data_IF_739874863739
#
_entry.id   IF_739874863739
#
_cell.length_a   1.000
_cell.length_b   1.000
_cell.length_c   1.000
_cell.angle_alpha   90.00
_cell.angle_beta   90.00
_cell.angle_gamma   90.00
#
_symmetry.space_group_name_H-M   'P 1'
#
loop_
_entity.id
_entity.type
_entity.pdbx_description
1 polymer ?
#
# COMPACT_ATOMS: atom_id res chain seq x y z
N UNK A 1 -14.13 33.85 44.82
CA UNK A 1 -13.43 32.50 44.54
C UNK A 1 -13.66 31.46 43.63
N UNK A 2 -14.74 30.84 44.30
CA UNK A 2 -15.23 29.53 43.67
C UNK A 2 -15.82 29.43 42.28
N UNK A 3 -16.39 30.34 41.73
CA UNK A 3 -16.89 30.42 40.34
C UNK A 3 -15.57 30.57 39.24
N UNK A 4 -14.63 31.09 39.92
CA UNK A 4 -13.59 30.85 38.56
C UNK A 4 -12.60 29.76 38.68
N UNK A 5 -13.14 29.28 39.80
CA UNK A 5 -12.03 27.42 39.59
C UNK A 5 -13.12 26.94 38.81
N UNK A 6 -14.87 26.71 39.29
CA UNK A 6 -15.78 26.22 38.41
C UNK A 6 -15.33 25.94 36.43
N UNK A 7 -15.51 27.15 36.48
CA UNK A 7 -15.24 28.04 35.10
C UNK A 7 -13.63 27.39 34.22
N UNK A 8 -12.36 27.50 34.92
CA UNK A 8 -11.21 26.91 34.77
C UNK A 8 -11.09 25.70 34.88
N UNK A 9 -11.56 24.88 35.65
CA UNK A 9 -11.90 23.49 34.95
C UNK A 9 -12.71 22.90 34.11
N UNK A 10 -14.03 24.05 33.43
CA UNK A 10 -14.67 23.07 32.80
C UNK A 10 -13.91 23.66 31.75
N UNK A 11 -12.93 24.46 31.50
CA UNK A 11 -12.53 25.05 30.02
C UNK A 11 -10.93 24.25 30.26
N UNK A 12 -10.43 23.65 31.01
CA UNK A 12 -9.75 22.22 30.63
C UNK A 12 -10.24 20.98 30.62
N UNK A 13 -11.36 20.84 30.97
CA UNK A 13 -11.78 19.61 30.90
C UNK A 13 -12.52 19.52 29.25
N UNK A 14 -12.86 20.75 28.49
CA UNK A 14 -12.88 21.26 26.91
C UNK A 14 -12.01 20.76 26.46
N UNK A 15 -10.60 21.52 26.89
CA UNK A 15 -9.64 21.42 25.52
C UNK A 15 -8.75 19.71 26.08
N UNK A 16 -8.93 19.20 27.42
CA UNK A 16 -9.06 17.44 27.33
C UNK A 16 -9.78 16.73 26.08
N UNK A 17 -10.85 16.56 26.12
CA UNK A 17 -11.70 16.38 25.32
C UNK A 17 -11.58 16.59 23.99
N UNK A 18 -11.04 17.62 23.24
CA UNK A 18 -10.64 18.43 22.24
C UNK A 18 -9.47 17.31 21.70
N UNK A 19 -8.62 17.49 22.32
CA UNK A 19 -6.98 16.88 22.22
C UNK A 19 -7.53 15.54 22.08
N UNK A 20 -8.16 14.52 23.12
CA UNK A 20 -8.28 13.92 23.07
C UNK A 20 -8.89 12.96 21.43
N UNK A 21 -9.91 13.68 21.57
CA UNK A 21 -11.06 13.31 20.04
C UNK A 21 -9.97 13.94 19.20
N UNK A 22 -9.20 14.85 18.81
CA UNK A 22 -8.18 14.84 17.91
C UNK A 22 -7.36 14.20 17.47
N UNK A 23 -6.66 13.49 18.76
CA UNK A 23 -5.46 12.35 18.61
C UNK A 23 -6.47 11.14 18.82
N UNK A 24 -7.66 10.75 18.54
CA UNK A 24 -8.75 9.49 18.20
C UNK A 24 -8.65 9.61 16.92
N UNK A 25 -8.99 10.77 15.95
CA UNK A 25 -9.01 11.22 14.58
C UNK A 25 -7.89 10.99 13.83
N UNK A 26 -6.75 11.47 14.49
CA UNK A 26 -5.71 11.39 13.54
C UNK A 26 -5.17 9.57 13.55
N UNK A 27 -5.21 8.95 15.28
CA UNK A 27 -5.60 7.73 14.85
C UNK A 27 -6.04 6.46 13.80
N UNK A 28 -7.48 7.56 14.06
CA UNK A 28 -8.42 6.73 13.10
C UNK A 28 -7.97 6.97 11.39
N UNK A 29 -7.41 8.17 11.70
CA UNK A 29 -7.11 8.72 9.74
C UNK A 29 -5.43 7.69 9.44
N UNK A 30 -4.78 7.42 10.51
CA UNK A 30 -3.35 6.88 10.06
C UNK A 30 -3.48 4.87 10.56
N UNK A 31 -4.88 4.90 10.85
CA UNK A 31 -5.59 3.32 10.41
C UNK A 31 -6.43 3.10 9.30
N UNK A 32 -6.57 4.08 8.82
CA UNK A 32 -6.98 3.65 7.61
C UNK A 32 -5.92 3.72 6.80
N UNK A 33 -5.92 1.76 7.02
CA UNK A 33 -4.86 1.01 5.71
C UNK A 33 -5.23 1.75 4.30
N UNK A 34 -4.46 2.33 3.71
CA UNK A 34 -3.90 2.28 2.56
C UNK A 34 -4.69 1.22 1.52
N UNK A 35 -5.49 0.61 1.39
CA UNK A 35 -5.19 -0.60 0.39
C UNK A 35 -4.68 -0.41 -1.16
N UNK A 36 -2.96 -0.82 -0.86
CA UNK A 36 -2.73 -1.03 -2.39
C UNK A 36 -3.29 -1.85 -2.75
N UNK A 37 -3.94 -0.76 -3.59
CA UNK A 37 -4.94 -1.42 -4.76
C UNK A 37 -4.87 -3.38 -4.88
N UNK A 38 -5.27 -4.33 -4.27
CA UNK A 38 -4.52 -5.70 -4.68
C UNK A 38 -4.97 -5.32 -6.07
N UNK A 39 -3.54 -5.60 -6.87
CA UNK A 39 -3.37 -5.08 -7.81
C UNK A 39 -4.15 -6.08 -8.96
N UNK A 40 -4.21 -5.39 -10.14
CA UNK A 40 -5.31 -5.91 -11.31
C UNK A 40 -4.38 -7.38 -11.23
N UNK A 41 -2.93 -7.37 -11.23
CA UNK A 41 -2.15 -8.11 -11.65
C UNK A 41 -1.39 -8.59 -10.01
N UNK A 42 -1.34 -9.85 -9.36
CA UNK A 42 -1.11 -9.78 -8.17
C UNK A 42 0.43 -10.84 -8.64
N UNK A 43 0.51 -12.01 -9.41
CA UNK A 43 1.48 -12.48 -9.67
C UNK A 43 1.49 -12.81 -11.45
N UNK A 44 2.81 -13.69 -11.51
CA UNK A 44 2.80 -13.86 -12.95
C UNK A 44 3.75 -15.05 -12.96
N UNK A 45 3.80 -16.74 -13.28
CA UNK A 45 4.70 -17.83 -12.59
C UNK A 45 4.69 -18.15 -11.08
N UNK A 46 4.26 -17.35 -11.01
CA UNK A 46 4.32 -17.71 -9.16
C UNK A 46 5.12 -16.62 -8.48
N UNK A 47 5.59 -16.10 -9.21
CA UNK A 47 6.22 -15.17 -9.00
C UNK A 47 5.71 -13.52 -8.59
N UNK A 48 5.86 -12.83 -7.46
CA UNK A 48 5.22 -11.51 -6.89
C UNK A 48 5.43 -10.46 -7.86
N UNK A 49 4.17 -9.95 -8.73
CA UNK A 49 3.93 -8.73 -9.88
C UNK A 49 4.69 -7.31 -8.69
N UNK A 50 5.61 -6.31 -8.97
CA UNK A 50 5.62 -5.39 -8.49
C UNK A 50 5.09 -4.42 -9.43
N UNK A 51 3.69 -3.86 -8.49
CA UNK A 51 2.83 -2.82 -9.52
C UNK A 51 3.62 -1.66 -10.02
N UNK A 52 3.14 -1.34 -10.97
CA UNK A 52 4.20 0.03 -11.80
C UNK A 52 5.12 -0.70 -12.43
N UNK A 53 6.36 -1.66 -12.25
CA UNK A 53 7.23 -2.30 -13.18
C UNK A 53 6.68 -2.52 -14.71
N UNK A 54 7.70 -1.31 -15.45
CA UNK A 54 7.89 -1.21 -16.79
C UNK A 54 8.24 -2.76 -17.50
N UNK A 55 9.00 -3.69 -16.97
CA UNK A 55 9.13 -5.11 -17.00
C UNK A 55 8.87 -6.00 -16.19
N UNK A 56 8.97 -7.32 -16.64
CA UNK A 56 8.92 -8.52 -15.29
C UNK A 56 9.57 -9.24 -16.55
N UNK A 57 10.43 -10.27 -15.53
CA UNK A 57 11.19 -11.77 -15.87
C UNK A 57 10.18 -13.10 -15.61
N UNK A 58 9.92 -13.81 -16.24
CA UNK A 58 9.71 -15.38 -15.79
C UNK A 58 10.68 -16.13 -16.49
N UNK A 59 10.50 -17.36 -16.12
CA UNK A 59 11.14 -18.69 -16.67
C UNK A 59 10.61 -19.75 -17.47
N UNK A 60 9.23 -19.69 -16.75
CA UNK A 60 8.14 -20.44 -17.41
C UNK A 60 7.84 -20.10 -18.79
N UNK A 61 7.81 -20.45 -19.99
CA UNK A 61 7.12 -20.74 -20.84
C UNK A 61 5.58 -20.00 -20.97
N UNK A 62 4.98 -20.76 -20.10
CA UNK A 62 3.26 -20.57 -20.10
C UNK A 62 3.43 -20.02 -18.17
N UNK A 63 3.71 -18.77 -18.47
CA UNK A 63 3.19 -18.59 -17.04
C UNK A 63 2.17 -17.91 -16.54
N UNK A 64 1.59 -18.51 -15.59
CA UNK A 64 0.04 -18.06 -14.53
C UNK A 64 -0.12 -17.04 -13.90
N UNK A 65 -0.62 -16.17 -15.25
CA UNK A 65 -1.19 -14.92 -14.02
C UNK A 65 -2.38 -14.84 -13.48
N UNK A 66 -2.23 -14.35 -12.41
CA UNK A 66 -3.04 -14.39 -11.25
C UNK A 66 -3.15 -12.64 -10.50
N UNK A 67 -4.14 -12.28 -9.80
CA UNK A 67 -4.57 -10.96 -9.41
C UNK A 67 -5.97 -11.17 -8.67
N UNK A 68 -6.52 -9.92 -8.55
CA UNK A 68 -7.47 -9.24 -7.86
C UNK A 68 -8.37 -8.45 -8.64
N UNK A 69 -9.50 -8.22 -8.68
CA UNK A 69 -10.28 -7.25 -9.18
C UNK A 69 -11.72 -7.96 -8.79
N UNK A 70 -12.98 -6.97 -8.94
CA UNK A 70 -14.20 -6.99 -8.25
C UNK A 70 -14.65 -8.43 -8.93
N UNK A 71 -15.48 -9.07 -8.17
CA UNK A 71 -15.88 -10.42 -8.30
C UNK A 71 -16.97 -10.09 -9.28
N UNK A 72 -16.95 -11.35 -9.84
CA UNK A 72 -17.72 -11.41 -11.10
C UNK A 72 -17.19 -10.16 -11.96
N UNK A 73 -16.32 -9.81 -12.33
CA UNK A 73 -15.94 -8.82 -13.11
C UNK A 73 -15.04 -9.83 -14.17
N UNK A 74 -15.31 -9.02 -16.06
CA UNK A 74 -13.95 -9.95 -16.70
C UNK A 74 -12.81 -9.08 -16.43
N UNK A 75 -11.85 -9.85 -17.06
CA UNK A 75 -10.49 -9.76 -17.13
C UNK A 75 -10.35 -9.50 -18.28
N UNK A 76 -9.71 -9.00 -18.97
CA UNK A 76 -9.94 -8.54 -21.00
C UNK A 76 -8.42 -8.14 -21.40
N UNK A 77 -7.76 -8.35 -22.50
CA UNK A 77 -6.32 -7.83 -22.81
C UNK A 77 -5.48 -8.91 -23.71
N UNK A 78 -4.01 -8.61 -23.73
CA UNK A 78 -3.31 -9.38 -24.17
C UNK A 78 -1.80 -9.67 -23.53
N UNK A 79 -1.56 -10.68 -23.85
CA UNK A 79 -0.09 -11.04 -23.17
C UNK A 79 0.62 -11.28 -24.44
N UNK A 80 1.79 -10.66 -25.00
CA UNK A 80 1.78 -11.03 -26.45
C UNK A 80 1.22 -11.43 -27.52
N UNK A 81 1.03 -12.30 -28.33
CA UNK A 81 -0.03 -12.24 -29.35
C UNK A 81 -0.95 -13.60 -28.43
N UNK A 82 -1.11 -13.99 -27.67
CA UNK A 82 -2.14 -14.40 -26.46
C UNK A 82 -3.48 -13.50 -26.15
N UNK A 83 -4.47 -13.73 -26.37
CA UNK A 83 -5.56 -12.98 -26.20
C UNK A 83 -5.76 -13.53 -24.31
N UNK A 84 -6.33 -12.35 -23.54
CA UNK A 84 -6.63 -12.92 -22.29
C UNK A 84 -8.23 -12.86 -22.10
N UNK A 85 -8.45 -13.86 -21.54
CA UNK A 85 -10.19 -13.66 -21.16
C UNK A 85 -10.05 -14.39 -19.87
N UNK A 86 -10.70 -13.93 -18.89
CA UNK A 86 -10.93 -14.01 -17.17
C UNK A 86 -12.06 -13.91 -16.74
N UNK A 87 -12.19 -14.34 -15.97
CA UNK A 87 -13.87 -13.79 -14.64
C UNK A 87 -12.96 -14.05 -13.33
N UNK A 88 -13.55 -13.12 -12.74
CA UNK A 88 -12.94 -13.23 -11.41
C UNK A 88 -14.31 -14.13 -10.30
N UNK A 89 -13.60 -14.37 -9.68
CA UNK A 89 -14.41 -15.24 -8.96
C UNK A 89 -14.70 -14.85 -7.57
N UNK A 90 -16.01 -15.29 -6.76
CA UNK A 90 -16.96 -14.63 -5.21
C UNK A 90 -15.84 -14.18 -4.96
N UNK A 91 -14.64 -14.65 -4.73
CA UNK A 91 -13.56 -14.19 -3.66
C UNK A 91 -12.87 -12.68 -4.21
N UNK A 92 -12.94 -12.75 -5.40
CA UNK A 92 -12.48 -11.27 -6.08
C UNK A 92 -11.15 -11.64 -6.78
N UNK A 93 -10.65 -12.85 -7.09
CA UNK A 93 -9.59 -13.84 -7.72
C UNK A 93 -9.97 -13.74 -8.96
N UNK A 94 -8.71 -13.88 -9.56
CA UNK A 94 -8.54 -14.14 -11.09
C UNK A 94 -7.58 -14.80 -11.76
N UNK A 95 -7.48 -16.05 -12.48
CA UNK A 95 -6.08 -16.30 -13.02
C UNK A 95 -6.43 -16.93 -14.35
N UNK A 96 -4.80 -16.75 -15.25
CA UNK A 96 -5.42 -17.16 -16.86
C UNK A 96 -4.11 -17.54 -17.32
N UNK A 97 -3.87 -18.63 -18.10
CA UNK A 97 -2.54 -19.43 -18.49
C UNK A 97 -2.58 -19.28 -20.24
N UNK A 98 -1.84 -18.82 -20.69
CA UNK A 98 -1.23 -19.28 -22.02
C UNK A 98 -1.64 -20.40 -22.57
N UNK A 99 -2.57 -19.97 -23.81
CA UNK A 99 -2.69 -21.58 -24.48
C UNK A 99 -1.62 -22.09 -24.97
N UNK A 100 -0.65 -21.01 -25.68
CA UNK A 100 1.04 -21.38 -26.32
C UNK A 100 2.06 -20.85 -25.56
N UNK A 101 3.07 -21.41 -25.67
CA UNK A 101 4.75 -20.90 -25.35
C UNK A 101 4.74 -19.41 -25.44
N UNK A 102 5.44 -18.85 -24.60
CA UNK A 102 5.74 -17.57 -24.76
C UNK A 102 7.34 -17.94 -25.07
N UNK A 103 7.77 -16.87 -25.23
CA UNK A 103 9.34 -16.49 -26.09
C UNK A 103 9.84 -15.24 -25.44
N UNK A 104 11.00 -15.13 -25.55
CA UNK A 104 11.58 -13.54 -25.43
C UNK A 104 10.47 -12.25 -24.42
N UNK A 105 10.45 -11.40 -25.35
CA UNK A 105 10.17 -10.21 -24.71
C UNK A 105 8.32 -9.58 -25.39
N UNK A 106 7.27 -10.23 -24.50
CA UNK A 106 5.86 -9.95 -24.63
C UNK A 106 5.66 -8.70 -24.22
N UNK A 107 4.42 -7.73 -24.80
CA UNK A 107 4.01 -6.56 -24.57
C UNK A 107 2.46 -7.43 -23.84
N UNK A 108 2.51 -7.32 -22.03
CA UNK A 108 1.46 -7.15 -21.76
C UNK A 108 0.89 -6.10 -21.53
N UNK A 109 -0.91 -5.91 -22.16
CA UNK A 109 -2.05 -5.03 -21.65
C UNK A 109 -3.37 -5.74 -21.36
N UNK A 110 -3.05 -5.68 -19.81
CA UNK A 110 -4.89 -6.24 -19.35
C UNK A 110 -5.32 -5.06 -18.65
N UNK A 111 -6.88 -5.44 -18.92
CA UNK A 111 -7.91 -4.63 -17.88
C UNK A 111 -9.15 -5.05 -17.47
N UNK A 112 -9.56 -4.59 -16.66
CA UNK A 112 -10.73 -4.94 -15.53
C UNK A 112 -11.36 -4.08 -15.18
N UNK A 113 -12.53 -3.64 -16.17
CA UNK A 113 -13.50 -2.27 -15.31
C UNK A 113 -12.78 -0.81 -15.61
N UNK A 114 -12.04 0.03 -14.33
CA UNK A 114 -11.05 0.95 -14.43
C UNK A 114 -10.35 0.77 -14.19
N UNK A 115 -9.70 -0.47 -14.18
CA UNK A 115 -8.05 -1.20 -13.63
C UNK A 115 -7.18 -1.24 -15.01
N UNK A 116 -6.53 -1.07 -15.36
CA UNK A 116 -5.49 -1.50 -16.74
C UNK A 116 -3.89 -1.52 -15.69
N UNK A 117 -3.15 -2.53 -16.40
CA UNK A 117 -2.15 -2.78 -16.48
C UNK A 117 -1.15 -3.44 -17.87
N UNK A 118 -0.15 -2.27 -18.14
CA UNK A 118 0.84 -2.33 -19.35
C UNK A 118 2.30 -2.38 -18.99
N UNK A 119 2.72 -3.50 -19.21
CA UNK A 119 4.45 -3.62 -19.40
C UNK A 119 4.80 -4.45 -19.88
N UNK A 120 6.31 -4.97 -20.25
CA UNK A 120 7.09 -5.81 -21.07
C UNK A 120 7.14 -7.12 -19.97
N UNK A 121 6.79 -8.25 -20.14
CA UNK A 121 7.22 -9.78 -19.97
C UNK A 121 7.96 -10.17 -20.49
N UNK A 122 9.21 -10.59 -19.94
CA UNK A 122 10.51 -11.18 -20.54
C UNK A 122 10.56 -12.76 -20.12
N UNK A 123 10.11 -13.74 -21.27
CA UNK A 123 10.31 -14.61 -20.84
C UNK A 123 11.93 -15.22 -20.91
N UNK A 124 12.74 -15.64 -19.71
CA UNK A 124 14.08 -15.63 -20.01
C UNK A 124 14.61 -15.14 -18.21
N UNK A 125 15.82 -15.73 -18.17
CA UNK A 125 16.60 -15.13 -16.36
C UNK A 125 16.55 -14.03 -16.82
N UNK A 126 16.53 -13.84 -15.71
CA UNK A 126 17.20 -12.26 -14.88
C UNK A 126 18.17 -11.54 -15.03
N UNK A 127 18.29 -10.55 -16.09
CA UNK A 127 20.06 -10.20 -16.00
C UNK A 127 19.99 -9.76 -14.89
N UNK A 128 21.50 -10.35 -15.10
CA UNK A 128 22.43 -10.31 -13.22
C UNK A 128 22.66 -8.88 -13.19
N UNK A 129 22.80 -7.93 -14.11
CA UNK A 129 22.72 -6.53 -13.54
C UNK A 129 21.82 -5.83 -13.47
N UNK A 130 20.80 -6.69 -12.97
CA UNK A 130 19.37 -6.13 -12.32
C UNK A 130 19.53 -7.02 -10.97
N UNK A 131 19.12 -8.53 -11.09
CA UNK A 131 19.88 -9.44 -9.67
C UNK A 131 20.02 -8.88 -8.84
N UNK A 132 21.60 -8.17 -9.07
CA UNK A 132 22.71 -7.30 -8.40
C UNK A 132 22.09 -5.92 -7.57
N UNK A 133 21.01 -5.73 -7.69
CA UNK A 133 20.62 -4.30 -7.12
C UNK A 133 20.08 -4.81 -5.87
N UNK A 134 20.64 -5.58 -4.71
CA UNK A 134 21.02 -5.44 -3.98
C UNK A 134 20.70 -3.92 -3.28
N UNK A 135 19.62 -4.04 -2.29
CA UNK A 135 19.50 -3.58 -1.04
C UNK A 135 19.96 -1.77 -1.31
N UNK A 136 21.24 -1.51 -1.87
CA UNK A 136 21.75 -0.31 -1.63
C UNK A 136 21.22 1.17 -2.80
N UNK A 137 20.38 0.61 -3.63
CA UNK A 137 19.73 1.59 -4.60
C UNK A 137 18.22 2.15 -4.10
N UNK A 138 17.87 1.35 -3.17
CA UNK A 138 16.31 1.82 -2.70
C UNK A 138 16.73 3.01 -2.36
N UNK A 139 15.19 3.71 -2.96
CA UNK A 139 15.36 5.49 -1.97
C UNK A 139 15.48 5.14 -0.33
N UNK A 140 16.37 5.68 0.40
CA UNK A 140 15.65 5.28 2.14
C UNK A 140 14.54 5.57 2.02
N UNK A 141 13.69 4.37 3.03
CA UNK A 141 12.42 4.48 3.67
C UNK A 141 12.40 5.45 4.43
N UNK A 142 11.40 6.61 4.59
CA UNK A 142 11.25 8.24 4.91
C UNK A 142 11.76 7.70 6.09
N UNK A 143 12.37 8.99 6.74
CA UNK A 143 13.12 8.64 8.41
C UNK A 143 12.15 8.93 9.37
N UNK A 144 11.73 8.03 9.45
CA UNK A 144 11.17 7.82 11.18
C UNK A 144 11.15 8.97 11.68
N UNK A 145 12.73 9.31 12.00
CA UNK A 145 13.05 10.24 12.48
C UNK A 145 12.38 11.65 13.44
N UNK A 146 11.61 12.52 12.18
CA UNK A 146 10.46 13.15 12.53
C UNK A 146 9.51 12.88 13.18
N UNK A 147 8.94 11.98 13.16
CA UNK A 147 7.67 11.45 13.64
C UNK A 147 8.03 11.16 14.94
N UNK A 148 9.18 10.71 15.37
CA UNK A 148 9.74 10.09 16.62
C UNK A 148 9.88 11.56 17.81
N UNK A 149 10.57 12.39 17.00
CA UNK A 149 10.93 13.89 17.79
C UNK A 149 9.61 14.64 18.03
N UNK A 150 8.48 14.53 17.02
CA UNK A 150 7.47 14.91 17.18
C UNK A 150 6.84 14.32 18.28
N UNK A 151 6.77 13.34 18.56
CA UNK A 151 5.93 12.25 19.95
C UNK A 151 6.25 12.06 20.89
N UNK A 152 7.72 12.50 21.29
CA UNK A 152 8.53 12.79 22.16
C UNK A 152 8.35 14.09 22.57
N UNK A 153 8.10 15.31 21.66
CA UNK A 153 8.38 16.61 22.38
C UNK A 153 6.74 16.58 22.86
N UNK A 154 5.71 16.09 22.16
CA UNK A 154 4.12 15.85 22.57
C UNK A 154 4.27 15.22 24.09
N UNK A 155 5.12 14.40 24.44
CA UNK A 155 4.86 13.68 25.78
C UNK A 155 5.71 14.43 26.84
N UNK A 156 6.66 15.08 26.33
CA UNK A 156 7.21 16.31 27.25
C UNK A 156 6.71 17.07 27.66
N UNK A 157 5.52 17.88 26.43
CA UNK A 157 4.77 19.10 26.92
C UNK A 157 3.50 18.70 27.56
N UNK A 158 2.72 17.48 27.57
CA UNK A 158 1.88 17.12 28.19
C UNK A 158 2.42 16.40 29.77
N UNK A 159 3.20 15.99 29.76
CA UNK A 159 3.77 15.65 31.35
C UNK A 159 4.21 16.77 31.70
N UNK A 160 4.96 17.75 31.37
CA UNK A 160 5.71 19.22 31.91
C UNK A 160 4.57 20.00 32.25
N UNK A 161 3.35 19.94 31.65
CA UNK A 161 2.16 20.80 31.51
C UNK A 161 0.91 20.03 32.52
N UNK A 162 1.07 19.03 32.60
CA UNK A 162 0.33 18.37 34.51
C UNK A 162 1.22 18.36 35.51
N UNK A 163 3.04 18.57 35.02
CA UNK A 163 3.77 18.71 36.41
C UNK A 163 3.57 20.29 37.00
N UNK A 164 3.67 21.20 36.02
CA UNK A 164 3.17 22.68 36.27
C UNK A 164 2.03 23.19 37.26
N UNK A 165 1.05 22.69 36.20
CA UNK A 165 -0.44 22.32 37.19
C UNK A 165 -0.28 22.45 38.60
N UNK A 166 0.40 21.23 39.10
CA UNK A 166 0.51 20.62 40.29
C UNK A 166 1.15 21.58 41.44
N UNK A 167 1.89 22.14 41.21
CA UNK A 167 2.50 23.32 41.98
C UNK A 167 1.83 24.65 41.57
N UNK A 168 0.93 24.65 41.38
CA UNK A 168 -0.13 25.95 41.34
C UNK A 168 -1.45 26.00 42.69
N UNK A 169 -1.37 24.45 43.24
CA UNK A 169 -2.04 24.16 44.25
C UNK A 169 -1.72 23.91 45.75
#
# INVERSE_FOLDING_TARGET
MAARLTLNAKRLMLSAITVFSLTLITLHLSLITVLAGSGLISSIGGATFIQGATQFWVTSSRPTFSGITTAGAAVTGTVGNQSVSATADASSNWSWTPAADLTGDNTVSITSGSQSASFTLTIGQLPESIATSGAGGLAPAGSILPTVAILVFGISLTTFGLVGLKRRF
#
